data_IF_301630906677
#
_entry.id   IF_301630906677
#
_cell.length_a   1.000
_cell.length_b   1.000
_cell.length_c   1.000
_cell.angle_alpha   90.00
_cell.angle_beta   90.00
_cell.angle_gamma   90.00
#
_symmetry.space_group_name_H-M   'P 1'
#
loop_
_entity.id
_entity.type
_entity.pdbx_description
1 polymer ?
#
# COMPACT_ATOMS: atom_id res chain seq x y z
N UNK A 1 -16.63 -8.33 2.99
CA UNK A 1 -15.14 -8.37 2.63
C UNK A 1 -15.27 -9.05 1.26
N UNK A 2 -15.67 -9.49 0.61
CA UNK A 2 -15.02 -9.82 -0.87
C UNK A 2 -15.08 -8.77 -1.85
N UNK A 3 -16.01 -7.70 -1.77
CA UNK A 3 -16.41 -6.66 -2.89
C UNK A 3 -14.77 -5.88 -2.43
N UNK A 4 -14.38 -5.24 -1.42
CA UNK A 4 -13.18 -4.75 -0.96
C UNK A 4 -11.91 -5.31 -1.14
N UNK A 5 -11.69 -6.62 -1.38
CA UNK A 5 -11.09 -7.54 -2.35
C UNK A 5 -10.69 -7.54 -3.28
N UNK A 6 -12.04 -7.48 -4.02
CA UNK A 6 -12.61 -7.66 -5.45
C UNK A 6 -11.91 -5.98 -6.21
N UNK A 7 -11.80 -4.85 -5.33
CA UNK A 7 -12.10 -3.60 -6.12
C UNK A 7 -10.89 -2.87 -5.69
N UNK A 8 -10.02 -3.90 -5.28
CA UNK A 8 -8.58 -3.83 -4.84
C UNK A 8 -7.79 -3.86 -5.73
N UNK A 9 -7.38 -3.95 -6.81
CA UNK A 9 -7.12 -4.42 -8.47
C UNK A 9 -7.95 -4.71 -9.27
N UNK A 10 -8.13 -3.86 -10.20
CA UNK A 10 -9.21 -3.36 -11.15
C UNK A 10 -8.12 -3.43 -12.44
N UNK A 11 -8.43 -4.59 -13.54
CA UNK A 11 -7.90 -4.51 -14.75
C UNK A 11 -8.99 -4.62 -16.27
N UNK A 12 -8.63 -2.93 -16.70
CA UNK A 12 -9.39 -2.96 -17.92
C UNK A 12 -8.48 -2.72 -19.20
N UNK A 13 -8.62 -3.63 -20.48
CA UNK A 13 -8.07 -3.77 -21.48
C UNK A 13 -6.63 -2.86 -21.43
N UNK A 14 -5.33 -3.65 -20.96
CA UNK A 14 -4.39 -3.17 -20.49
C UNK A 14 -3.95 -2.23 -19.72
N UNK A 15 -5.09 -1.16 -18.70
CA UNK A 15 -4.65 -0.54 -17.77
C UNK A 15 -5.05 -1.82 -16.51
N UNK A 16 -3.91 -1.43 -15.27
CA UNK A 16 -4.02 -2.16 -14.22
C UNK A 16 -3.63 -1.27 -12.99
N UNK A 17 -5.06 -0.88 -12.18
CA UNK A 17 -5.24 0.23 -11.37
C UNK A 17 -5.02 -0.40 -10.06
N UNK A 18 -4.52 -0.04 -9.59
CA UNK A 18 -4.43 -0.60 -7.67
C UNK A 18 -4.35 0.22 -6.84
N UNK A 19 -5.84 0.23 -6.48
CA UNK A 19 -6.61 0.82 -5.37
C UNK A 19 -5.89 0.90 -3.60
N UNK A 20 -5.52 -0.53 -3.62
CA UNK A 20 -5.22 -0.65 -1.99
C UNK A 20 -3.66 -0.88 -2.00
N UNK A 21 -2.94 -0.82 -0.91
CA UNK A 21 -1.75 -1.01 -0.95
C UNK A 21 -1.67 -2.16 0.10
N UNK A 22 -2.44 -3.48 -0.65
CA UNK A 22 -2.60 -4.99 0.37
C UNK A 22 -1.57 -5.85 -0.75
N UNK A 23 -0.98 -6.91 0.04
CA UNK A 23 -0.60 -7.78 -1.06
C UNK A 23 -1.48 -8.67 -1.21
N UNK A 24 -1.33 -8.58 -2.78
CA UNK A 24 -2.53 -9.12 -3.76
C UNK A 24 -1.51 -10.15 -4.72
N UNK A 25 -2.26 -11.60 -5.12
CA UNK A 25 -1.41 -11.91 -6.48
C UNK A 25 -2.82 -11.93 -7.16
N UNK A 26 -2.44 -12.01 -8.79
CA UNK A 26 -3.67 -11.77 -9.93
C UNK A 26 -3.00 -12.63 -11.02
N UNK A 27 -3.32 -12.54 -11.73
CA UNK A 27 -2.93 -13.23 -13.64
C UNK A 27 -2.10 -12.16 -14.22
N UNK A 28 -2.46 -10.70 -13.65
CA UNK A 28 -1.45 -9.32 -14.17
C UNK A 28 -0.04 -8.92 -13.62
N UNK A 29 -0.69 -9.22 -12.10
CA UNK A 29 0.45 -8.67 -11.29
C UNK A 29 0.25 -9.37 -9.86
N UNK A 30 1.77 -9.43 -9.03
CA UNK A 30 2.12 -9.86 -8.33
C UNK A 30 2.48 -8.81 -7.24
N UNK A 31 1.37 -8.30 -6.13
CA UNK A 31 2.14 -7.15 -5.54
C UNK A 31 2.23 -7.19 -4.09
N UNK A 32 3.26 -6.77 -4.08
CA UNK A 32 3.80 -7.11 -2.50
C UNK A 32 3.58 -5.62 -1.41
N UNK A 33 3.56 -5.48 -0.50
CA UNK A 33 3.28 -4.18 0.40
C UNK A 33 3.54 -4.98 1.59
N UNK A 34 4.91 -3.73 1.87
CA UNK A 34 5.62 -3.57 2.99
C UNK A 34 5.31 -3.20 4.57
N UNK A 35 3.78 -2.72 4.38
CA UNK A 35 3.19 -1.85 5.30
C UNK A 35 2.76 -2.92 6.76
N UNK A 36 3.18 -2.27 7.91
CA UNK A 36 3.62 -1.13 8.25
C UNK A 36 4.63 -0.44 8.40
N UNK A 37 5.80 -1.57 8.19
CA UNK A 37 7.08 -1.47 8.23
C UNK A 37 8.30 -0.60 7.24
N UNK A 38 7.18 -0.35 6.17
CA UNK A 38 7.84 0.84 5.04
C UNK A 38 6.56 0.95 4.04
N UNK A 39 6.83 2.05 3.68
CA UNK A 39 5.53 2.36 2.39
C UNK A 39 6.08 1.70 1.38
N UNK A 40 6.89 1.01 0.94
CA UNK A 40 7.44 0.13 0.02
C UNK A 40 6.23 -0.57 -0.78
N UNK A 41 5.92 -0.67 -2.15
CA UNK A 41 5.11 -1.45 -3.01
C UNK A 41 5.69 -2.02 -3.84
N UNK A 42 5.71 -3.50 -3.94
CA UNK A 42 6.35 -3.59 -5.67
C UNK A 42 5.48 -4.21 -6.19
N UNK A 43 5.20 -4.21 -7.39
CA UNK A 43 4.32 -4.24 -8.32
C UNK A 43 4.82 -5.02 -9.54
N UNK A 44 4.92 -6.51 -9.29
CA UNK A 44 5.84 -7.48 -10.41
C UNK A 44 4.80 -7.79 -11.12
N UNK A 45 4.95 -7.69 -12.54
CA UNK A 45 4.14 -7.79 -13.88
C UNK A 45 4.33 -9.39 -14.18
N UNK A 46 3.15 -10.23 -14.60
CA UNK A 46 3.18 -10.91 -15.31
C UNK A 46 2.79 -10.84 -17.05
N UNK A 47 2.06 -9.97 -17.28
CA UNK A 47 1.66 -9.47 -18.46
C UNK A 47 1.78 -7.80 -18.76
N UNK A 48 1.99 -7.93 -20.52
CA UNK A 48 2.15 -6.06 -20.74
C UNK A 48 1.01 -5.32 -20.53
N UNK A 49 1.47 -4.20 -19.88
CA UNK A 49 0.32 -3.45 -19.41
C UNK A 49 0.49 -1.75 -20.19
N UNK A 50 -0.53 -1.54 -21.17
CA UNK A 50 -0.05 0.04 -21.51
C UNK A 50 -0.20 1.14 -20.39
N UNK A 51 -0.62 0.56 -19.17
CA UNK A 51 -0.90 1.52 -17.73
C UNK A 51 -0.70 0.27 -16.66
N UNK A 52 -0.11 1.50 -15.48
CA UNK A 52 -0.36 0.77 -13.76
C UNK A 52 -0.32 2.33 -13.56
N UNK A 53 -1.51 2.30 -13.19
CA UNK A 53 -2.21 3.63 -12.23
C UNK A 53 -2.21 2.67 -10.03
N UNK A 54 -1.33 3.57 -10.00
CA UNK A 54 -1.73 3.52 -8.60
C UNK A 54 -2.21 4.22 -7.65
N UNK A 55 -2.68 4.10 -6.27
CA UNK A 55 -3.94 4.93 -5.67
C UNK A 55 -2.51 5.48 -4.46
N UNK A 56 -1.98 6.64 -4.76
CA UNK A 56 -1.44 7.55 -3.92
C UNK A 56 -1.81 7.66 -2.17
N UNK A 57 -1.64 7.66 -1.10
CA UNK A 57 -2.16 7.63 0.20
C UNK A 57 -2.60 8.89 0.51
N UNK A 58 -3.46 9.21 1.34
CA UNK A 58 -3.91 10.59 1.38
C UNK A 58 -2.83 11.60 1.97
N UNK A 59 -2.00 11.68 2.56
CA UNK A 59 -1.08 12.66 3.02
C UNK A 59 -0.15 12.83 2.09
N UNK A 60 -0.08 12.05 0.63
CA UNK A 60 0.75 12.95 -0.40
C UNK A 60 -0.37 13.37 -1.49
N UNK A 61 0.37 14.90 -1.40
CA UNK A 61 -0.34 15.69 -2.90
C UNK A 61 0.22 14.77 -4.43
N UNK A 62 -0.48 14.99 -5.11
CA UNK A 62 0.10 14.54 -6.34
C UNK A 62 0.96 15.97 -6.70
N UNK A 63 1.87 15.05 -7.32
CA UNK A 63 3.27 15.65 -8.03
C UNK A 63 4.20 15.76 -6.87
N UNK A 64 3.85 15.20 -5.18
CA UNK A 64 5.03 15.05 -4.52
C UNK A 64 6.47 14.49 -4.69
N UNK A 65 7.34 15.08 -4.72
CA UNK A 65 8.74 14.83 -5.00
C UNK A 65 9.39 13.78 -4.38
N UNK A 66 8.72 13.87 -2.82
CA UNK A 66 8.87 12.94 -2.38
C UNK A 66 8.93 11.58 -2.15
N UNK A 67 8.32 11.30 -3.44
CA UNK A 67 7.68 10.04 -3.73
C UNK A 67 8.86 9.34 -4.64
N UNK A 68 9.37 8.40 -4.73
CA UNK A 68 10.22 7.93 -5.75
C UNK A 68 9.44 6.44 -6.27
N UNK A 69 9.87 6.27 -7.61
CA UNK A 69 9.44 5.48 -8.32
C UNK A 69 10.39 4.69 -9.29
N UNK A 70 11.19 2.72 -9.22
CA UNK A 70 12.00 2.83 -10.15
C UNK A 70 11.32 1.54 -10.88
N UNK A 71 11.25 1.25 -12.28
CA UNK A 71 11.32 0.15 -12.83
C UNK A 71 12.51 -0.51 -12.86
N UNK A 72 12.76 -2.07 -12.54
CA UNK A 72 13.92 -2.64 -12.77
C UNK A 72 15.16 -2.05 -11.84
N UNK A 73 14.38 -1.50 -10.55
CA UNK A 73 15.95 -0.93 -9.74
C UNK A 73 16.09 0.32 -10.55
N UNK A 74 16.03 0.60 -11.80
CA UNK A 74 15.88 1.99 -12.65
C UNK A 74 15.05 3.36 -12.44
N UNK A 75 15.62 4.62 -11.64
CA UNK A 75 14.66 5.07 -11.17
C UNK A 75 13.95 5.86 -12.46
N UNK A 76 12.58 6.01 -12.27
CA UNK A 76 11.79 6.74 -13.55
C UNK A 76 11.05 8.02 -12.96
N UNK A 77 10.68 8.71 -14.01
CA UNK A 77 9.71 9.69 -13.69
C UNK A 77 8.61 8.96 -14.41
N UNK A 78 7.10 9.62 -13.15
CA UNK A 78 5.82 9.35 -13.50
C UNK A 78 4.69 10.29 -13.57
N UNK A 79 4.02 10.18 -14.02
CA UNK A 79 2.90 10.97 -14.56
C UNK A 79 1.72 10.77 -13.58
N UNK A 80 1.06 12.04 -13.06
CA UNK A 80 -0.42 11.99 -12.09
C UNK A 80 -1.48 12.10 -12.70
N UNK A 81 -2.58 11.45 -12.54
CA UNK A 81 -3.74 11.36 -12.48
C UNK A 81 -4.60 11.33 -11.76
N UNK A 82 -5.01 12.73 -11.17
CA UNK A 82 -5.40 12.67 -9.77
C UNK A 82 -4.67 11.99 -8.62
N UNK A 83 -5.08 11.35 -8.14
CA UNK A 83 -4.18 10.75 -6.58
C UNK A 83 -3.48 9.74 -7.37
N UNK A 84 -3.50 9.40 -8.54
CA UNK A 84 -2.75 7.46 -9.26
C UNK A 84 -1.38 8.46 -9.59
N UNK A 85 -0.36 7.74 -9.34
CA UNK A 85 0.76 7.89 -9.82
C UNK A 85 0.12 6.68 -11.24
N UNK A 86 0.88 7.13 -12.38
CA UNK A 86 0.71 6.51 -13.61
C UNK A 86 2.21 5.90 -14.25
N UNK A 87 2.19 4.69 -14.39
CA UNK A 87 3.56 4.64 -15.10
C UNK A 87 3.14 3.72 -16.78
N UNK A 88 3.56 4.04 -17.41
CA UNK A 88 3.33 3.66 -18.84
C UNK A 88 4.15 2.51 -19.47
N UNK A 89 3.66 1.77 -20.45
CA UNK A 89 4.06 0.89 -21.50
C UNK A 89 4.84 0.29 -20.51
N UNK A 90 4.61 -1.04 -19.83
CA UNK A 90 5.08 -1.91 -19.34
C UNK A 90 5.12 -3.03 -19.79
N UNK A 91 6.32 -3.91 -19.50
CA UNK A 91 6.23 -5.33 -19.98
C UNK A 91 6.47 -6.38 -19.20
N UNK A 92 6.22 -7.76 -18.96
CA UNK A 92 5.87 -9.22 -18.61
C UNK A 92 7.37 -9.05 -17.99
N UNK A 93 7.27 -9.62 -16.40
CA UNK A 93 8.69 -9.05 -16.09
C UNK A 93 9.16 -8.30 -14.76
N UNK A 94 8.70 -6.82 -16.03
CA UNK A 94 8.72 -5.92 -15.42
C UNK A 94 8.32 -5.64 -13.75
N UNK A 95 9.42 -5.30 -12.80
CA UNK A 95 9.10 -4.51 -11.70
C UNK A 95 9.03 -3.00 -10.99
N UNK A 96 7.59 -2.61 -10.53
CA UNK A 96 7.82 -1.51 -10.52
C UNK A 96 7.63 -1.47 -9.01
N UNK A 97 8.99 -0.33 -8.62
CA UNK A 97 8.91 -0.24 -6.76
C UNK A 97 8.88 1.26 -6.53
N UNK A 98 7.44 1.55 -6.16
CA UNK A 98 7.13 2.82 -5.07
C UNK A 98 7.01 3.03 -4.21
N UNK A 99 7.86 3.83 -3.52
CA UNK A 99 8.51 4.44 -1.72
C UNK A 99 7.58 5.80 -1.47
N UNK A 100 7.22 5.20 -0.78
CA UNK A 100 6.39 6.79 -0.41
C UNK A 100 7.04 7.59 0.92
N UNK A 101 6.84 9.00 1.37
CA UNK A 101 7.33 8.78 2.18
C UNK A 101 5.98 7.86 3.27
N UNK A 102 7.12 7.69 4.60
CA UNK A 102 6.23 7.02 5.66
C UNK A 102 5.69 8.19 6.48
N UNK A 103 4.46 8.65 7.29
CA UNK A 103 3.86 9.18 8.12
C UNK A 103 3.90 8.73 9.45
N UNK A 104 4.36 9.54 10.61
CA UNK A 104 3.79 9.34 11.79
C UNK A 104 2.79 10.23 12.11
N UNK A 105 1.80 9.66 13.05
CA UNK A 105 0.63 10.72 13.74
C UNK A 105 0.01 9.97 14.44
N UNK A 106 -0.30 11.20 15.10
CA UNK A 106 -0.70 10.82 17.33
C UNK A 106 -2.18 11.70 16.58
N UNK A 107 -3.63 11.26 17.23
CA UNK A 107 -4.92 11.51 16.83
C UNK A 107 -5.61 11.39 17.61
N UNK A 108 -6.05 12.29 18.28
CA UNK A 108 -7.84 11.84 19.40
C UNK A 108 -8.97 12.24 18.95
N UNK A 109 -9.86 11.45 19.43
CA UNK A 109 -11.23 10.31 19.22
C UNK A 109 -11.63 9.88 19.80
N UNK A 110 -12.91 10.51 20.25
CA UNK A 110 -13.94 9.88 21.25
C UNK A 110 -15.02 8.90 20.07
N UNK A 111 -14.76 7.90 20.81
CA UNK A 111 -15.18 6.55 20.06
C UNK A 111 -16.50 6.06 21.44
N UNK A 112 -17.61 6.45 21.15
CA UNK A 112 -18.79 5.79 22.01
C UNK A 112 -18.65 7.48 23.34
N UNK A 113 -18.81 6.96 24.71
CA UNK A 113 -18.37 7.69 25.30
C UNK A 113 -17.02 7.99 25.93
N UNK A 114 -15.78 7.98 25.39
CA UNK A 114 -14.34 8.11 26.21
C UNK A 114 -13.59 8.09 24.66
N UNK A 115 -13.19 8.90 24.73
CA UNK A 115 -12.09 9.69 24.11
C UNK A 115 -10.49 8.42 24.14
N UNK A 116 -9.76 8.47 22.73
CA UNK A 116 -8.45 7.50 22.95
C UNK A 116 -7.81 8.35 22.11
N UNK A 117 -6.53 8.03 22.62
CA UNK A 117 -5.06 8.40 21.65
C UNK A 117 -4.84 7.67 20.43
N UNK A 118 -5.01 7.75 19.90
CA UNK A 118 -4.92 6.98 18.73
C UNK A 118 -3.12 7.30 17.75
N UNK A 119 -2.38 6.18 17.93
CA UNK A 119 -0.82 6.61 17.28
C UNK A 119 -0.88 5.31 16.24
N UNK A 120 -0.39 6.61 14.77
CA UNK A 120 -0.57 5.77 13.55
C UNK A 120 0.84 5.78 12.81
N UNK A 121 1.31 4.80 12.10
CA UNK A 121 2.52 4.45 11.27
C UNK A 121 1.70 3.97 9.88
N UNK A 122 1.80 5.23 8.79
CA UNK A 122 0.87 5.45 7.51
C UNK A 122 -0.56 4.96 7.83
N UNK A 123 -1.86 4.13 7.52
CA UNK A 123 -3.09 4.45 7.81
C UNK A 123 -2.77 2.91 9.26
N UNK A 124 -1.87 2.48 9.71
CA UNK A 124 -1.80 0.97 10.47
C UNK A 124 -2.04 2.01 12.09
N UNK A 125 -2.58 2.00 13.30
CA UNK A 125 -2.91 1.67 14.32
C UNK A 125 -1.91 1.08 14.87
N UNK A 126 -0.86 1.45 15.40
CA UNK A 126 -0.10 0.52 16.31
C UNK A 126 -0.17 1.03 17.66
N UNK A 127 -0.84 2.02 18.32
CA UNK A 127 -1.29 2.15 19.58
C UNK A 127 -2.40 2.89 19.62
N UNK A 128 -3.13 2.44 20.65
CA UNK A 128 -4.73 2.98 21.14
C UNK A 128 -4.17 3.04 23.01
N UNK A 129 -4.75 4.34 23.11
CA UNK A 129 -4.66 4.99 24.78
C UNK A 129 -6.54 5.33 25.28
N UNK A 130 -6.81 5.26 26.32
CA UNK A 130 -6.00 3.74 27.09
C UNK A 130 -6.71 2.60 26.37
N UNK A 131 -6.00 1.69 26.61
CA UNK A 131 -6.04 0.54 26.21
C UNK A 131 -7.53 -0.42 26.09
N UNK A 132 -7.93 0.17 27.26
CA UNK A 132 -9.20 -0.72 27.39
C UNK A 132 -9.19 -1.68 28.37
N UNK A 133 -10.16 -2.06 29.47
CA UNK A 133 -9.74 -3.02 30.16
C UNK A 133 -10.04 -4.25 30.42
N UNK A 134 -11.11 -3.98 28.72
CA UNK A 134 -11.59 -5.90 29.29
C UNK A 134 -10.69 -6.32 28.06
N UNK A 135 -10.96 -6.21 26.98
CA UNK A 135 -9.82 -6.19 25.36
C UNK A 135 -9.43 -5.57 25.15
N UNK A 136 -8.28 -5.62 25.30
CA UNK A 136 -6.86 -4.51 24.89
C UNK A 136 -7.15 -4.27 23.35
N UNK A 137 -7.39 -3.33 22.53
CA UNK A 137 -7.54 -3.48 21.45
C UNK A 137 -5.97 -2.94 20.70
N UNK A 138 -5.79 -3.04 19.52
CA UNK A 138 -4.13 -2.37 19.12
C UNK A 138 -3.13 -2.59 19.48
N UNK A 139 -2.63 -3.47 20.27
CA UNK A 139 -1.19 -3.80 21.15
C UNK A 139 -0.45 -4.54 20.01
N UNK A 140 0.31 -3.45 19.37
CA UNK A 140 0.82 -3.71 17.75
C UNK A 140 2.44 -2.75 18.18
N UNK A 141 3.01 -2.06 19.11
CA UNK A 141 4.16 -1.47 19.55
C UNK A 141 5.09 -2.20 18.94
N UNK A 142 5.21 -3.46 19.00
CA UNK A 142 6.46 -4.47 17.93
C UNK A 142 6.55 -3.98 16.46
N UNK A 143 4.86 -3.69 15.98
CA UNK A 143 5.26 -2.80 14.50
C UNK A 143 6.22 -1.39 14.25
N UNK A 144 6.34 -1.12 15.37
CA UNK A 144 7.06 0.04 15.67
C UNK A 144 8.65 0.26 14.86
N UNK A 145 8.71 -0.35 14.37
CA UNK A 145 10.24 -1.04 13.45
C UNK A 145 9.91 -0.69 12.02
N UNK A 146 11.04 -0.52 11.42
CA UNK A 146 11.77 -0.34 10.20
C UNK A 146 11.99 -1.88 9.33
N UNK A 147 11.77 -2.55 10.08
CA UNK A 147 12.59 -4.21 9.61
C UNK A 147 11.16 -4.60 9.09
N UNK A 148 11.10 -4.92 7.99
CA UNK A 148 9.93 -6.03 7.34
C UNK A 148 10.00 -7.28 7.74
N UNK A 149 9.43 -8.11 8.62
CA UNK A 149 9.12 -9.00 8.43
C UNK A 149 9.15 -10.35 6.85
N UNK A 150 9.93 -10.82 6.70
CA UNK A 150 9.60 -11.56 4.98
C UNK A 150 9.28 -13.01 5.43
N UNK A 151 8.29 -13.31 4.90
CA UNK A 151 7.39 -15.04 4.75
C UNK A 151 7.59 -15.57 3.18
N UNK A 152 8.07 -16.61 2.69
CA UNK A 152 7.87 -17.57 1.93
C UNK A 152 6.35 -18.09 1.64
N UNK A 153 5.40 -17.76 0.63
CA UNK A 153 4.14 -18.06 0.73
C UNK A 153 4.18 -18.89 -0.76
N UNK A 154 3.12 -19.95 -0.62
CA UNK A 154 3.04 -20.24 -2.48
C UNK A 154 1.56 -19.64 -2.37
N UNK A 155 1.32 -18.79 -3.70
CA UNK A 155 0.00 -18.65 -3.90
C UNK A 155 -0.65 -19.00 -4.87
N UNK A 156 -2.18 -19.27 -4.34
CA UNK A 156 -3.06 -19.53 -5.53
C UNK A 156 -3.61 -18.35 -6.52
N UNK A 157 -3.55 -18.36 -7.42
CA UNK A 157 -4.32 -17.07 -8.14
C UNK A 157 -5.51 -18.35 -8.99
N UNK A 158 -6.67 -17.97 -8.37
CA UNK A 158 -7.94 -18.24 -9.62
C UNK A 158 -7.76 -18.03 -11.02
N UNK A 159 -7.91 -19.13 -11.42
CA UNK A 159 -8.43 -18.52 -13.60
C UNK A 159 -9.14 -17.18 -13.27
#
# INVERSE_FOLDING_TARGET
>A
MYYVWEQMVQYDKGELTVHLMLNHASRWADIHSHRPHSSKLEVMLKKDLQRLRVRAPEWIGSGASQVTVSKNETPISIDWDGRYLVVQQLQASDRITIIFPLQHKTMERTIGRQDFTLTFRGNTVIDLQPAGSRIPLYQRKSMNTDAVPMRSVIRYVAE
#
